data_IF_365302544979
#
_entry.id   IF_365302544979
#
_cell.length_a   1.000
_cell.length_b   1.000
_cell.length_c   1.000
_cell.angle_alpha   90.00
_cell.angle_beta   90.00
_cell.angle_gamma   90.00
#
_symmetry.space_group_name_H-M   'P 1'
#
loop_
_entity.id
_entity.type
_entity.pdbx_description
1 polymer ?
#
# COMPACT_ATOMS: atom_id res chain seq x y z
N UNK A 1 44.48 -16.52 -39.94
CA UNK A 1 44.00 -15.61 -38.73
C UNK A 1 42.56 -15.55 -38.88
N UNK A 2 41.62 -16.26 -37.65
CA UNK A 2 40.19 -17.04 -37.36
C UNK A 2 40.31 -16.78 -36.66
N UNK A 3 39.95 -15.89 -35.16
CA UNK A 3 39.52 -16.23 -34.00
C UNK A 3 37.99 -16.36 -34.07
N UNK A 4 37.36 -17.67 -33.82
CA UNK A 4 35.87 -18.01 -33.62
C UNK A 4 35.29 -17.01 -31.89
N UNK A 5 34.76 -16.36 -32.61
CA UNK A 5 33.85 -15.59 -31.72
C UNK A 5 33.32 -16.51 -30.95
N UNK A 6 33.53 -16.97 -29.25
CA UNK A 6 32.57 -18.15 -28.79
C UNK A 6 31.64 -17.29 -28.32
N UNK A 7 30.64 -17.37 -28.98
CA UNK A 7 29.40 -16.71 -28.98
C UNK A 7 29.08 -17.20 -26.91
N UNK A 8 28.95 -16.57 -26.39
CA UNK A 8 28.57 -16.54 -24.65
C UNK A 8 26.78 -17.08 -25.23
N UNK A 9 27.00 -18.20 -24.31
CA UNK A 9 25.20 -18.54 -24.36
C UNK A 9 24.62 -17.93 -24.06
N UNK A 10 23.37 -17.65 -24.18
CA UNK A 10 22.34 -16.36 -24.00
C UNK A 10 22.29 -17.14 -22.54
N UNK A 11 22.39 -15.59 -21.37
CA UNK A 11 22.25 -15.92 -20.00
C UNK A 11 21.17 -16.93 -20.13
N UNK A 12 21.06 -18.37 -19.32
CA UNK A 12 19.72 -18.86 -19.38
C UNK A 12 18.65 -18.07 -18.38
N UNK A 13 17.89 -17.71 -19.12
CA UNK A 13 16.95 -17.29 -18.64
C UNK A 13 16.01 -17.94 -17.26
N UNK A 14 16.85 -17.04 -16.13
CA UNK A 14 16.28 -17.54 -14.51
C UNK A 14 14.92 -17.81 -14.66
N UNK A 15 14.52 -19.12 -14.49
CA UNK A 15 12.86 -19.54 -14.04
C UNK A 15 12.41 -18.27 -13.37
N UNK A 16 11.02 -18.63 -13.59
CA UNK A 16 10.16 -17.41 -12.91
C UNK A 16 10.19 -17.74 -11.58
N UNK A 17 10.44 -19.26 -11.18
CA UNK A 17 10.56 -19.73 -9.62
C UNK A 17 12.07 -19.04 -8.83
N UNK A 18 13.32 -19.30 -9.32
CA UNK A 18 13.87 -18.74 -9.20
C UNK A 18 14.26 -17.09 -8.88
N UNK A 19 13.45 -16.13 -9.68
CA UNK A 19 13.35 -14.72 -9.68
C UNK A 19 12.58 -14.60 -8.79
N UNK A 20 11.25 -15.75 -8.50
CA UNK A 20 10.12 -15.29 -7.29
C UNK A 20 11.37 -15.56 -5.58
N UNK A 21 11.92 -16.56 -5.94
CA UNK A 21 12.70 -17.47 -4.64
C UNK A 21 13.56 -15.97 -3.91
N UNK A 22 14.67 -15.60 -5.25
CA UNK A 22 15.00 -14.66 -5.03
C UNK A 22 14.79 -13.49 -4.37
N UNK A 23 13.35 -13.04 -5.40
CA UNK A 23 12.79 -11.46 -5.07
C UNK A 23 12.45 -11.72 -2.93
N UNK A 24 11.75 -13.03 -2.76
CA UNK A 24 11.51 -13.39 -1.42
C UNK A 24 12.51 -13.35 -0.55
N UNK A 25 13.81 -13.63 -0.63
CA UNK A 25 15.24 -14.06 -0.14
C UNK A 25 15.70 -12.20 0.37
N UNK A 26 15.71 -11.54 -0.69
CA UNK A 26 15.68 -10.10 -1.02
C UNK A 26 15.11 -9.49 0.04
N UNK A 27 13.94 -9.49 -0.28
CA UNK A 27 12.37 -8.87 1.00
C UNK A 27 12.71 -9.26 1.96
N UNK A 28 13.21 -10.54 2.68
CA UNK A 28 13.21 -11.12 3.72
C UNK A 28 14.48 -10.52 4.37
N UNK A 29 15.70 -10.48 3.41
CA UNK A 29 16.67 -9.76 3.96
C UNK A 29 16.54 -7.94 4.73
N UNK A 30 15.61 -7.58 3.47
CA UNK A 30 15.46 -6.13 3.85
C UNK A 30 14.52 -5.97 5.28
N UNK A 31 13.81 -6.87 5.53
CA UNK A 31 12.73 -7.17 6.88
C UNK A 31 13.80 -6.76 8.02
N UNK A 32 14.32 -7.83 7.73
CA UNK A 32 15.71 -7.80 9.09
C UNK A 32 16.90 -6.72 9.37
N UNK A 33 17.17 -5.86 8.40
CA UNK A 33 17.38 -5.03 8.47
C UNK A 33 16.94 -3.83 9.08
N UNK A 34 15.67 -3.24 9.53
CA UNK A 34 14.77 -2.44 9.66
C UNK A 34 14.93 -2.34 10.84
N UNK A 35 14.54 -1.51 12.14
CA UNK A 35 14.61 -1.39 13.32
C UNK A 35 13.28 -2.16 13.34
N UNK A 36 12.91 -2.37 14.95
CA UNK A 36 12.00 -3.00 14.80
C UNK A 36 10.68 -2.32 14.74
N UNK A 37 10.32 -0.87 14.74
CA UNK A 37 9.26 -0.20 14.40
C UNK A 37 9.22 0.31 12.80
N UNK A 38 10.21 0.00 12.35
CA UNK A 38 10.28 0.24 10.89
C UNK A 38 9.90 -1.01 10.27
N UNK A 39 10.02 -1.99 10.61
CA UNK A 39 9.52 -3.45 10.47
C UNK A 39 7.95 -3.37 10.68
N UNK A 40 7.42 -3.01 11.66
CA UNK A 40 5.90 -2.57 11.92
C UNK A 40 5.47 -1.74 10.98
N UNK A 41 5.85 -0.56 10.37
CA UNK A 41 5.15 0.24 9.79
C UNK A 41 5.24 -0.34 8.40
N UNK A 42 6.26 -0.70 7.97
CA UNK A 42 6.36 -1.25 6.77
C UNK A 42 5.58 -2.44 6.39
N UNK A 43 5.22 -3.41 7.43
CA UNK A 43 4.42 -4.57 7.40
C UNK A 43 3.23 -4.36 7.74
N UNK A 44 2.71 -3.15 8.05
CA UNK A 44 1.50 -2.81 8.07
C UNK A 44 0.86 -1.94 7.21
N UNK A 45 1.77 -1.12 6.72
CA UNK A 45 1.97 -0.71 5.10
C UNK A 45 1.64 -1.75 3.91
N UNK A 46 2.67 -2.76 4.12
CA UNK A 46 2.52 -4.02 3.06
C UNK A 46 0.71 -4.45 2.92
N UNK A 47 0.51 -5.00 4.16
CA UNK A 47 -1.18 -5.39 4.71
C UNK A 47 -2.33 -4.31 3.97
N UNK A 48 -1.74 -2.81 4.32
CA UNK A 48 -2.61 -2.19 3.72
C UNK A 48 -2.74 -1.99 2.45
N UNK A 49 -1.49 -2.37 1.60
CA UNK A 49 -2.08 -2.55 0.30
C UNK A 49 -2.24 -3.54 -0.59
N UNK A 50 -2.62 -4.75 0.22
CA UNK A 50 -3.11 -5.97 0.58
C UNK A 50 -4.82 -5.41 0.30
N UNK A 51 -4.72 -5.06 1.32
CA UNK A 51 -6.46 -4.83 1.80
C UNK A 51 -7.18 -4.18 0.81
N UNK A 52 -6.08 -3.24 0.20
CA UNK A 52 -6.71 -2.29 -0.95
C UNK A 52 -7.28 -2.95 -1.88
N UNK A 53 -6.53 -4.24 -2.74
CA UNK A 53 -7.12 -5.22 -3.48
C UNK A 53 -8.29 -5.46 -3.13
N UNK A 54 -8.63 -5.50 -2.20
CA UNK A 54 -9.67 -6.33 -1.16
C UNK A 54 -11.47 -5.33 -1.97
N UNK A 55 -12.91 -5.25 -2.16
CA UNK A 55 -13.65 -4.21 -2.47
C UNK A 55 -13.86 -3.78 -1.46
N UNK A 56 -13.59 -2.45 -1.54
CA UNK A 56 -14.08 -1.31 -0.52
C UNK A 56 -15.62 -1.02 -0.55
N UNK A 57 -16.48 -1.17 -1.22
CA UNK A 57 -17.58 -0.95 -1.69
C UNK A 57 -18.27 -1.44 -2.24
N UNK A 58 -19.61 -2.14 -2.22
CA UNK A 58 -20.37 -2.63 -2.80
C UNK A 58 -21.36 -1.67 -3.10
N UNK A 59 -22.31 -1.78 -4.31
CA UNK A 59 -23.24 -0.26 -4.51
C UNK A 59 -24.18 -1.91 -5.16
N UNK A 60 -25.60 -1.73 -4.03
CA UNK A 60 -26.47 -2.63 -4.70
C UNK A 60 -27.28 -2.77 -6.30
N UNK A 61 -26.81 -1.62 -6.67
CA UNK A 61 -27.98 -0.95 -8.05
C UNK A 61 -26.86 -1.01 -9.37
N UNK A 62 -25.47 -1.07 -9.10
CA UNK A 62 -24.79 -1.58 -10.28
C UNK A 62 -24.15 -2.77 -10.50
N UNK A 63 -24.23 -3.93 -9.13
CA UNK A 63 -23.43 -4.88 -8.94
C UNK A 63 -21.53 -4.12 -9.36
N UNK A 64 -21.41 -3.18 -8.52
CA UNK A 64 -20.30 -2.60 -9.35
C UNK A 64 -19.59 -3.00 -8.08
N UNK A 65 -18.06 -3.44 -8.05
CA UNK A 65 -17.16 -3.60 -6.41
C UNK A 65 -16.00 -2.56 -7.38
N UNK A 66 -16.40 -0.65 -6.21
CA UNK A 66 -15.16 -0.52 -6.57
C UNK A 66 -14.52 -0.54 -5.17
N UNK A 67 -13.38 -1.29 -5.49
CA UNK A 67 -12.51 -1.38 -4.76
C UNK A 67 -10.73 -0.36 -4.56
N UNK A 68 -10.47 -0.79 -6.05
CA UNK A 68 -8.96 0.21 -6.12
C UNK A 68 -8.94 1.63 -6.52
N UNK A 69 -9.91 1.43 -7.64
CA UNK A 69 -10.00 3.25 -8.71
C UNK A 69 -10.22 4.21 -8.13
N UNK A 70 -10.97 3.89 -6.38
CA UNK A 70 -11.23 5.06 -5.76
C UNK A 70 -10.43 5.14 -4.37
N UNK A 71 -9.79 4.38 -4.24
CA UNK A 71 -8.71 4.23 -3.33
C UNK A 71 -7.16 4.58 -3.56
N UNK A 72 -6.68 5.04 -4.60
CA UNK A 72 -5.90 5.34 -5.32
C UNK A 72 -4.61 6.48 -4.36
N UNK A 73 -5.86 6.89 -3.75
CA UNK A 73 -4.85 8.16 -2.96
C UNK A 73 -3.92 7.74 -1.95
N UNK A 74 -4.84 6.59 -0.93
CA UNK A 74 -4.52 5.77 -0.37
C UNK A 74 -3.20 4.88 -0.78
N UNK A 75 -3.01 4.12 -1.58
CA UNK A 75 -2.58 3.41 -2.35
C UNK A 75 -1.22 4.44 -3.08
N UNK A 76 -1.24 5.13 -3.26
CA UNK A 76 0.31 6.26 -3.26
C UNK A 76 1.24 6.79 -2.12
N UNK A 77 0.01 6.67 -1.02
CA UNK A 77 0.50 6.93 0.09
C UNK A 77 1.29 6.17 0.51
N UNK A 78 0.37 4.74 0.56
CA UNK A 78 1.66 3.89 1.33
C UNK A 78 2.43 3.03 0.53
N UNK A 79 2.11 3.45 -0.89
CA UNK A 79 3.81 3.02 -1.50
C UNK A 79 4.90 4.40 -1.30
N UNK A 80 4.53 5.53 -0.80
CA UNK A 80 5.05 6.41 -0.74
C UNK A 80 5.96 6.33 0.89
N UNK A 81 5.46 5.70 1.48
CA UNK A 81 5.37 5.40 2.78
C UNK A 81 6.55 4.35 3.03
N UNK A 82 6.47 3.08 1.96
CA UNK A 82 7.06 2.04 1.72
C UNK A 82 8.41 2.40 1.40
N UNK A 83 8.56 3.64 0.07
CA UNK A 83 9.39 3.96 -0.33
C UNK A 83 10.59 4.68 0.53
N UNK A 84 10.17 5.74 1.64
CA UNK A 84 10.66 6.41 2.38
C UNK A 84 11.60 5.29 3.76
N UNK A 85 11.08 4.31 3.65
CA UNK A 85 11.27 3.04 4.58
C UNK A 85 12.11 2.81 3.71
N UNK A 86 12.46 1.89 2.39
CA UNK A 86 13.17 1.50 1.60
C UNK A 86 14.82 2.59 1.30
N UNK A 87 14.67 4.08 0.87
CA UNK A 87 15.46 4.92 0.66
C UNK A 87 16.29 5.02 1.87
N UNK A 88 15.77 4.82 3.42
CA UNK A 88 16.38 4.82 4.61
C UNK A 88 17.32 3.61 4.76
N UNK A 89 17.18 2.34 4.59
CA UNK A 89 17.56 1.20 4.45
C UNK A 89 19.05 1.02 3.52
N UNK A 90 18.94 1.81 3.01
CA UNK A 90 19.73 1.66 1.50
C UNK A 90 20.96 3.12 1.71
N UNK A 91 20.49 4.03 2.10
CA UNK A 91 21.26 5.56 1.72
C UNK A 91 20.78 6.44 2.72
N UNK A 92 20.65 7.11 4.05
CA UNK A 92 20.52 8.33 4.30
C UNK A 92 21.59 8.46 5.24
N UNK A 93 22.70 9.18 5.17
CA UNK A 93 23.20 10.22 5.86
C UNK A 93 22.36 11.04 7.01
N UNK A 94 22.69 11.21 8.48
CA UNK A 94 21.68 11.25 9.36
C UNK A 94 20.93 13.01 9.03
N UNK A 95 21.54 13.48 8.25
CA UNK A 95 20.67 14.47 7.82
C UNK A 95 18.88 14.26 6.69
N UNK A 96 19.76 13.53 6.59
CA UNK A 96 18.64 13.16 5.30
C UNK A 96 17.86 11.59 5.70
N UNK A 97 18.18 11.11 6.74
CA UNK A 97 17.47 10.07 7.58
C UNK A 97 16.06 10.33 8.60
N UNK A 98 16.58 11.84 9.09
CA UNK A 98 15.68 12.89 9.78
C UNK A 98 14.27 13.02 8.74
N UNK A 99 14.73 13.73 8.19
CA UNK A 99 13.64 13.95 6.66
C UNK A 99 12.75 12.79 6.45
N UNK A 100 13.77 11.86 5.86
CA UNK A 100 12.94 10.50 5.70
C UNK A 100 11.97 10.05 6.22
N UNK A 101 12.61 9.86 8.00
CA UNK A 101 11.50 9.61 8.88
C UNK A 101 10.00 10.71 8.98
N UNK A 102 10.31 11.71 8.88
CA UNK A 102 9.67 12.88 9.00
C UNK A 102 8.47 12.84 7.56
N UNK A 103 8.68 12.40 6.60
CA UNK A 103 8.15 12.01 5.06
C UNK A 103 7.69 10.76 5.32
N UNK A 104 7.83 9.49 5.93
CA UNK A 104 7.43 8.39 6.13
C UNK A 104 6.17 8.39 7.23
N UNK A 105 6.15 9.09 8.44
CA UNK A 105 5.04 9.58 9.35
C UNK A 105 4.03 10.87 8.34
N UNK A 106 4.54 11.77 7.36
CA UNK A 106 3.97 12.11 6.72
C UNK A 106 2.70 11.57 5.68
N UNK A 107 3.11 10.13 5.19
CA UNK A 107 2.82 9.31 4.31
C UNK A 107 1.80 8.56 4.92
N UNK A 108 2.13 8.38 5.98
CA UNK A 108 1.27 7.25 6.95
C UNK A 108 0.12 8.11 7.82
N UNK A 109 0.42 9.53 8.04
CA UNK A 109 -0.85 10.14 7.98
C UNK A 109 -1.49 10.64 7.35
N UNK A 110 -1.26 10.82 6.10
CA UNK A 110 -2.05 11.21 5.14
C UNK A 110 -2.76 9.88 4.64
N UNK A 111 -2.37 8.69 4.48
CA UNK A 111 -2.59 7.68 4.20
C UNK A 111 -3.73 7.26 5.19
N UNK A 112 -3.71 7.10 6.41
CA UNK A 112 -5.08 6.99 7.47
C UNK A 112 -5.62 7.83 7.34
N UNK A 113 -5.66 9.44 6.84
CA UNK A 113 -6.42 10.37 7.01
C UNK A 113 -7.56 10.25 5.57
N UNK A 114 -6.95 9.62 4.54
CA UNK A 114 -7.82 9.39 3.31
C UNK A 114 -8.81 8.18 3.40
N UNK A 115 -7.81 7.21 4.10
CA UNK A 115 -8.79 5.97 4.20
C UNK A 115 -9.81 6.49 5.30
N UNK A 116 -10.05 7.40 6.05
CA UNK A 116 -10.49 7.42 7.30
C UNK A 116 -11.91 8.61 6.53
N UNK A 117 -11.64 9.42 5.60
CA UNK A 117 -12.69 9.95 4.70
C UNK A 117 -13.23 9.23 3.65
N UNK A 118 -12.70 7.88 3.45
CA UNK A 118 -13.37 7.21 2.22
C UNK A 118 -14.10 6.70 2.84
N UNK A 119 -14.35 6.01 4.78
CA UNK A 119 -15.32 4.99 5.18
C UNK A 119 -16.32 6.03 5.01
N UNK A 120 -16.97 7.39 5.22
CA UNK A 120 -18.01 7.91 5.04
C UNK A 120 -18.61 8.21 3.80
N UNK A 121 -18.25 7.82 2.26
CA UNK A 121 -18.15 7.61 1.64
C UNK A 121 -18.68 6.56 1.25
N UNK A 122 -18.05 5.53 1.61
CA UNK A 122 -18.94 4.34 1.89
C UNK A 122 -20.11 3.86 2.77
N UNK A 123 -20.45 4.83 2.74
CA UNK A 123 -21.65 4.78 3.96
C UNK A 123 -22.68 5.88 3.25
N UNK A 124 -22.31 6.38 2.00
CA UNK A 124 -23.12 7.56 1.89
C UNK A 124 -24.19 6.85 1.29
N UNK A 125 -25.56 6.78 1.25
CA UNK A 125 -26.72 6.61 0.72
C UNK A 125 -26.92 7.77 -0.38
N UNK A 126 -26.96 7.30 -1.77
CA UNK A 126 -27.55 8.45 -2.72
C UNK A 126 -29.06 7.95 -2.98
N UNK A 127 -30.36 9.16 -2.61
CA UNK A 127 -31.29 9.30 -3.24
C UNK A 127 -30.65 9.35 -4.45
N UNK A 128 -31.69 8.34 -5.65
CA UNK A 128 -31.43 9.00 -6.98
C UNK A 128 -32.39 9.73 -7.47
N UNK A 129 -32.86 10.58 -8.07
CA UNK A 129 -34.26 11.21 -8.39
C UNK A 129 -34.28 10.87 -9.64
N UNK A 130 -34.95 9.91 -10.28
CA UNK A 130 -35.31 9.44 -10.82
C UNK A 130 -37.07 9.89 -11.91
N UNK A 131 -36.89 9.96 -12.67
CA UNK A 131 -37.74 11.05 -13.47
C UNK A 131 -39.54 10.58 -12.60
N UNK A 132 -40.10 11.72 -11.79
CA UNK A 132 -41.25 11.55 -11.42
C UNK A 132 -41.29 10.71 -9.87
N UNK A 133 -40.72 9.43 -10.15
CA UNK A 133 -40.99 8.20 -8.82
C UNK A 133 -39.26 8.58 -8.21
N UNK A 134 -39.79 8.27 -6.82
CA UNK A 134 -38.85 8.40 -5.53
C UNK A 134 -38.29 6.88 -5.58
N UNK A 135 -37.19 6.11 -5.91
CA UNK A 135 -37.26 4.87 -6.02
C UNK A 135 -35.70 4.76 -5.31
N UNK A 136 -35.55 3.87 -4.50
CA UNK A 136 -34.36 2.95 -3.60
C UNK A 136 -33.72 4.20 -3.12
N UNK A 137 -33.89 3.85 -1.83
CA UNK A 137 -32.26 4.04 -1.01
C UNK A 137 -31.15 3.43 -1.06
N UNK A 138 -30.22 3.69 -2.08
CA UNK A 138 -28.81 2.75 -2.59
C UNK A 138 -28.10 2.57 -0.93
N UNK A 139 -28.62 2.11 0.11
CA UNK A 139 -27.59 1.51 0.76
C UNK A 139 -26.53 0.80 0.20
N UNK A 140 -25.16 1.35 0.23
CA UNK A 140 -23.89 1.20 0.27
C UNK A 140 -23.47 0.35 1.73
N UNK A 141 -23.00 -0.09 2.03
CA UNK A 141 -22.27 -0.65 3.30
C UNK A 141 -20.69 -0.78 3.12
N UNK A 142 -20.17 -0.30 4.08
CA UNK A 142 -18.46 -0.82 3.70
C UNK A 142 -18.24 -2.04 3.84
N UNK A 143 -17.02 -2.44 2.94
CA UNK A 143 -17.21 -3.77 3.37
C UNK A 143 -15.61 -3.75 4.23
N UNK A 144 -15.46 -4.85 4.47
CA UNK A 144 -14.12 -5.61 4.89
C UNK A 144 -13.06 -5.11 5.11
N UNK A 145 -12.95 -4.42 3.46
CA UNK A 145 -11.56 -3.57 3.21
C UNK A 145 -11.78 -2.82 3.38
N UNK A 146 -12.74 -1.89 3.75
CA UNK A 146 -12.37 -0.33 4.12
C UNK A 146 -11.88 -0.59 5.88
N UNK A 147 -12.48 -1.27 6.58
CA UNK A 147 -12.03 -1.82 7.64
C UNK A 147 -11.12 -2.24 7.88
N UNK A 148 -10.72 -2.82 7.50
CA UNK A 148 -8.88 -3.82 7.38
C UNK A 148 -8.12 -2.73 7.05
N UNK A 149 -8.59 -2.31 5.86
CA UNK A 149 -7.32 -0.82 5.44
C UNK A 149 -7.51 0.23 6.32
N UNK A 150 -8.01 0.68 7.37
CA UNK A 150 -8.28 1.32 8.33
C UNK A 150 -7.28 1.27 9.82
N UNK A 151 -7.85 0.04 9.94
CA UNK A 151 -7.09 -0.51 11.11
C UNK A 151 -5.36 -0.65 10.28
N UNK A 152 -5.08 -1.30 9.39
CA UNK A 152 -3.90 -1.36 8.73
C UNK A 152 -3.04 0.09 8.40
N UNK A 153 -3.72 0.91 8.10
CA UNK A 153 -2.92 2.38 8.08
C UNK A 153 -3.00 2.90 9.39
N UNK A 154 -3.88 3.08 10.49
CA UNK A 154 -3.76 3.22 11.69
C UNK A 154 -2.06 2.38 12.52
N UNK A 155 -2.05 1.20 12.37
CA UNK A 155 -1.04 0.57 12.53
C UNK A 155 0.26 0.79 12.02
N UNK A 156 0.11 1.17 11.11
CA UNK A 156 1.30 1.86 10.19
C UNK A 156 2.24 2.63 10.66
N UNK A 157 0.76 3.89 11.00
CA UNK A 157 1.09 5.30 11.56
C UNK A 157 1.56 5.27 13.05
N UNK A 158 1.01 4.13 13.74
CA UNK A 158 1.21 4.26 15.34
C UNK A 158 2.45 3.54 15.52
N UNK A 159 3.03 3.03 14.22
CA UNK A 159 4.41 2.37 13.97
C UNK A 159 5.42 3.27 13.64
N UNK A 160 5.13 4.16 12.80
CA UNK A 160 5.88 5.37 11.97
C UNK A 160 6.63 6.66 13.27
N UNK A 161 5.75 6.76 14.55
CA UNK A 161 5.66 7.49 15.63
C UNK A 161 6.91 7.24 16.47
N UNK A 162 6.67 6.02 17.21
CA UNK A 162 8.14 5.63 17.75
C UNK A 162 9.86 5.46 16.95
N UNK A 163 9.21 5.03 15.40
CA UNK A 163 10.65 4.78 14.33
C UNK A 163 11.09 6.49 14.08
N UNK A 164 10.25 7.77 14.84
CA UNK A 164 10.89 8.96 14.99
C UNK A 164 12.54 9.03 15.92
N UNK A 165 12.48 8.06 16.67
CA UNK A 165 13.43 7.91 17.77
C UNK A 165 14.46 6.70 17.85
N UNK A 166 14.04 6.17 17.00
CA UNK A 166 15.23 4.51 16.19
C UNK A 166 16.10 5.50 15.28
#
# INVERSE_FOLDING_TARGET
>A
MGRRYLEEPPAAARSAVDQARKAANDLGSFFRSLGVWDRWAAGSTALLLLMLALPWRWTREDDEIIGLVAAWPVALMAGGTLFFIYLRARKADLVQDRRLRLAQLGTSALATIFTGLFLPWTMQSHAFRGAGHTVAIALSTPLGGAYLGLVCAAAALFASVPALKE
#
